data_IF_252704531587
#
_entry.id   IF_252704531587
#
_cell.length_a   1.000
_cell.length_b   1.000
_cell.length_c   1.000
_cell.angle_alpha   90.00
_cell.angle_beta   90.00
_cell.angle_gamma   90.00
#
_symmetry.space_group_name_H-M   'P 1'
#
loop_
_entity.id
_entity.type
_entity.pdbx_description
1 polymer ?
#
# COMPACT_ATOMS: atom_id res chain seq x y z
N UNK A 1 1.57 5.55 33.12
CA UNK A 1 2.47 4.98 33.02
C UNK A 1 3.67 5.54 31.56
N UNK A 2 4.63 5.44 32.11
CA UNK A 2 5.42 5.67 31.41
C UNK A 2 5.80 4.89 30.04
N UNK A 3 5.59 5.23 28.95
CA UNK A 3 5.36 4.89 27.66
C UNK A 3 6.91 4.90 27.65
N UNK A 4 7.45 2.99 27.36
CA UNK A 4 8.85 3.22 27.01
C UNK A 4 8.84 2.23 25.43
N UNK A 5 10.29 2.06 24.61
CA UNK A 5 10.26 1.37 23.53
C UNK A 5 10.02 -0.63 23.83
N UNK A 6 10.23 -1.16 25.30
CA UNK A 6 9.83 -2.57 25.11
C UNK A 6 8.35 -2.36 25.11
N UNK A 7 7.63 -1.43 25.59
CA UNK A 7 6.01 -1.62 25.77
C UNK A 7 5.53 -1.68 24.57
N UNK A 8 6.00 -0.84 23.84
CA UNK A 8 5.59 -0.09 22.14
C UNK A 8 5.84 -0.98 21.57
N UNK A 9 7.02 -1.72 21.45
CA UNK A 9 6.98 -2.73 20.65
C UNK A 9 6.32 -4.59 20.69
N UNK A 10 6.07 -4.82 21.96
CA UNK A 10 6.06 -6.52 22.66
C UNK A 10 4.01 -6.51 22.42
N UNK A 11 4.15 -8.21 22.55
CA UNK A 11 2.86 -8.62 21.92
C UNK A 11 1.46 -8.19 22.47
N UNK A 12 1.62 -7.52 23.72
CA UNK A 12 0.78 -6.58 24.47
C UNK A 12 0.80 -5.36 24.07
N UNK A 13 1.55 -4.90 22.82
CA UNK A 13 1.47 -3.50 22.52
C UNK A 13 0.43 -2.54 22.52
N UNK A 14 0.25 -1.41 23.00
CA UNK A 14 -1.02 -0.72 22.71
C UNK A 14 -0.53 0.35 21.29
N UNK A 15 -2.37 1.05 21.09
CA UNK A 15 -1.85 1.67 20.12
C UNK A 15 -1.04 2.87 20.71
N UNK A 16 -1.50 3.84 22.08
CA UNK A 16 -0.76 4.76 22.47
C UNK A 16 0.74 4.73 22.11
N UNK A 17 1.21 3.12 22.57
CA UNK A 17 2.65 3.10 22.55
C UNK A 17 3.59 3.42 21.65
N UNK A 18 2.64 2.65 20.71
CA UNK A 18 2.86 2.92 18.86
C UNK A 18 2.77 4.30 18.32
N UNK A 19 1.66 5.03 18.49
CA UNK A 19 1.43 6.31 18.28
C UNK A 19 2.65 7.51 19.13
N UNK A 20 3.19 7.33 20.45
CA UNK A 20 4.50 7.51 21.05
C UNK A 20 5.82 7.34 20.16
N UNK A 21 5.84 6.24 19.63
CA UNK A 21 7.28 5.88 19.20
C UNK A 21 7.11 6.96 18.10
N UNK A 22 6.33 6.49 17.10
CA UNK A 22 5.64 7.68 16.21
C UNK A 22 5.88 8.77 15.95
N UNK A 23 5.09 9.89 16.57
CA UNK A 23 4.96 11.10 17.15
C UNK A 23 5.68 11.83 17.86
N UNK A 24 6.32 11.69 18.94
CA UNK A 24 6.32 11.95 20.38
C UNK A 24 7.62 12.34 20.04
N UNK A 25 8.23 13.86 21.01
CA UNK A 25 9.55 14.29 20.70
C UNK A 25 10.37 13.53 20.62
N UNK A 26 11.10 12.81 21.53
CA UNK A 26 12.04 12.12 22.28
C UNK A 26 12.49 10.95 21.24
N UNK A 27 11.60 10.11 20.67
CA UNK A 27 12.12 9.28 19.25
C UNK A 27 12.46 9.97 17.93
N UNK A 28 11.10 11.18 18.00
CA UNK A 28 11.64 12.06 16.57
C UNK A 28 12.80 13.03 16.61
N UNK A 29 13.28 13.48 17.92
CA UNK A 29 14.46 13.80 18.01
C UNK A 29 15.85 13.50 17.91
N UNK A 30 15.58 12.18 18.16
CA UNK A 30 16.53 11.20 18.38
C UNK A 30 16.63 10.61 16.57
N UNK A 31 15.77 10.24 16.23
CA UNK A 31 15.93 10.37 14.75
C UNK A 31 16.21 11.63 13.99
N UNK A 32 15.84 12.89 14.11
CA UNK A 32 16.83 13.84 13.66
C UNK A 32 17.83 14.09 13.64
N UNK A 33 18.49 14.17 15.23
CA UNK A 33 19.75 14.83 15.10
C UNK A 33 20.69 13.00 14.24
N UNK A 34 20.12 12.12 14.31
CA UNK A 34 21.14 11.19 13.73
C UNK A 34 21.28 10.83 12.08
N UNK A 35 19.58 11.70 11.79
CA UNK A 35 19.64 11.99 10.15
C UNK A 35 20.41 12.94 9.88
N UNK A 36 20.78 13.87 10.60
CA UNK A 36 21.45 15.59 10.43
C UNK A 36 22.90 14.73 10.17
N UNK A 37 23.52 14.10 11.53
CA UNK A 37 24.85 13.51 11.77
C UNK A 37 24.89 12.45 10.01
N UNK A 38 23.98 11.87 9.73
CA UNK A 38 24.51 11.56 8.54
C UNK A 38 24.46 12.35 7.45
N UNK A 39 24.78 13.63 7.40
CA UNK A 39 24.82 14.67 6.10
C UNK A 39 26.43 15.34 6.34
N UNK A 40 26.86 15.61 5.59
CA UNK A 40 27.85 16.54 6.26
C UNK A 40 27.41 17.90 6.00
N UNK A 41 28.63 18.99 6.68
CA UNK A 41 27.68 20.10 7.07
C UNK A 41 28.60 20.84 5.84
N UNK A 42 28.03 21.83 4.84
CA UNK A 42 26.84 22.57 5.67
C UNK A 42 24.99 22.04 5.28
N UNK A 43 25.46 21.16 4.88
CA UNK A 43 23.97 20.10 4.51
C UNK A 43 23.35 20.43 5.60
N UNK A 44 21.42 20.44 5.72
CA UNK A 44 20.62 20.50 6.27
C UNK A 44 19.52 19.96 5.76
N UNK A 45 19.01 18.81 7.37
CA UNK A 45 18.18 18.49 7.29
C UNK A 45 16.79 18.95 7.71
N UNK A 46 15.85 19.53 6.63
CA UNK A 46 14.24 19.95 6.43
C UNK A 46 13.50 19.03 7.42
N UNK A 47 12.03 19.12 6.93
CA UNK A 47 10.94 18.00 7.16
C UNK A 47 10.98 16.48 7.07
N UNK A 48 10.99 16.41 8.23
CA UNK A 48 10.87 14.58 7.84
C UNK A 48 9.37 14.49 7.55
N UNK A 49 8.49 13.56 6.39
CA UNK A 49 6.88 13.41 6.18
C UNK A 49 7.09 12.08 6.56
N UNK A 50 6.09 11.00 7.55
CA UNK A 50 6.00 9.88 7.14
C UNK A 50 5.18 9.48 6.35
N UNK A 51 5.56 8.52 5.42
CA UNK A 51 4.53 7.95 4.30
C UNK A 51 4.11 7.09 4.40
N UNK A 52 4.53 5.54 5.38
CA UNK A 52 3.76 4.18 6.09
C UNK A 52 4.50 3.96 6.91
N UNK A 53 3.77 3.17 7.69
CA UNK A 53 3.94 2.03 8.66
C UNK A 53 3.76 0.62 8.62
N UNK A 54 4.89 0.02 9.48
CA UNK A 54 4.08 -1.39 9.14
C UNK A 54 4.61 -1.58 10.48
N UNK A 55 3.39 -2.38 11.39
CA UNK A 55 3.90 -3.00 12.89
C UNK A 55 3.66 -4.65 12.44
N UNK A 56 4.49 -5.30 13.50
CA UNK A 56 4.40 -6.94 14.12
C UNK A 56 4.92 -7.04 15.04
N UNK A 57 3.45 -7.20 16.02
CA UNK A 57 4.00 -6.74 17.73
C UNK A 57 4.68 -8.20 18.16
N UNK A 58 5.35 -7.77 19.30
CA UNK A 58 6.77 -8.94 19.30
C UNK A 58 7.72 -8.92 18.82
N UNK A 59 7.83 -8.25 17.48
CA UNK A 59 8.84 -8.06 16.57
C UNK A 59 9.46 -6.98 16.19
N UNK A 60 9.06 -5.54 15.08
CA UNK A 60 9.16 -4.87 15.14
C UNK A 60 8.31 -3.87 14.47
N UNK A 61 8.35 -2.53 14.45
CA UNK A 61 8.22 -1.66 13.74
C UNK A 61 8.72 -0.91 12.43
N UNK A 62 8.21 -0.76 11.33
CA UNK A 62 8.93 0.27 10.56
C UNK A 62 8.39 0.92 10.07
N UNK A 63 8.75 2.29 9.59
CA UNK A 63 8.22 3.51 9.28
C UNK A 63 9.37 4.04 8.20
N UNK A 64 8.57 4.39 7.02
CA UNK A 64 9.12 5.03 5.96
C UNK A 64 8.91 6.32 5.91
N UNK A 65 9.73 7.20 5.67
CA UNK A 65 10.12 8.92 5.97
C UNK A 65 10.38 9.26 4.41
N UNK A 66 9.76 10.45 3.77
CA UNK A 66 10.48 11.03 2.94
C UNK A 66 11.51 12.66 3.89
N UNK A 67 12.49 11.91 3.91
CA UNK A 67 13.60 13.32 4.45
C UNK A 67 14.03 13.73 3.75
N UNK A 68 13.43 15.17 3.94
CA UNK A 68 13.50 16.87 2.59
C UNK A 68 15.39 17.24 3.45
N UNK A 69 15.95 17.25 2.50
CA UNK A 69 17.47 17.60 2.26
C UNK A 69 17.76 18.97 1.84
N UNK A 70 18.35 20.28 2.04
CA UNK A 70 18.62 21.34 1.86
C UNK A 70 20.41 21.41 1.97
N UNK A 71 20.82 21.35 0.61
CA UNK A 71 22.51 21.37 0.20
C UNK A 71 22.23 23.30 0.24
N UNK A 72 23.39 23.70 0.77
CA UNK A 72 23.88 25.19 1.25
C UNK A 72 23.91 25.58 -0.29
N UNK A 73 24.32 25.41 -1.30
CA UNK A 73 24.70 25.91 -2.66
C UNK A 73 23.43 25.71 -3.78
N UNK A 74 22.05 24.96 -3.04
CA UNK A 74 20.88 24.68 -3.97
C UNK A 74 20.19 25.63 -3.04
N UNK A 75 19.21 26.22 -4.09
CA UNK A 75 17.48 26.82 -4.09
C UNK A 75 16.78 25.33 -4.06
N UNK A 76 16.70 24.77 -2.91
CA UNK A 76 15.89 23.53 -3.16
C UNK A 76 16.08 22.80 -2.19
N UNK A 77 14.86 22.14 -1.59
CA UNK A 77 15.08 20.87 -0.51
C UNK A 77 14.63 19.65 -1.95
N UNK A 78 15.92 18.27 -1.85
CA UNK A 78 15.73 16.93 -2.01
C UNK A 78 15.21 16.17 -1.17
N UNK A 79 14.00 14.85 -1.78
CA UNK A 79 13.63 14.25 -1.00
C UNK A 79 14.17 13.45 -1.16
N UNK A 80 14.70 12.62 -0.23
CA UNK A 80 15.30 11.08 0.58
C UNK A 80 14.72 10.36 0.96
N UNK A 81 14.32 9.24 0.36
CA UNK A 81 13.66 8.34 0.70
C UNK A 81 14.19 7.25 2.27
N UNK A 82 13.95 7.26 3.96
CA UNK A 82 14.83 6.54 4.19
C UNK A 82 13.46 5.57 4.99
N UNK A 83 14.12 4.26 5.49
CA UNK A 83 13.33 3.54 6.38
C UNK A 83 13.90 3.23 7.88
N UNK A 84 12.77 3.53 8.58
CA UNK A 84 13.32 3.60 10.05
C UNK A 84 12.85 1.99 10.86
N UNK A 85 13.49 0.73 11.53
CA UNK A 85 13.13 0.17 12.12
C UNK A 85 13.28 0.24 13.61
N UNK A 86 12.66 -0.49 14.42
CA UNK A 86 12.69 -0.44 15.60
C UNK A 86 12.61 -1.66 15.97
N UNK A 87 13.07 -2.65 16.85
CA UNK A 87 13.44 -3.98 17.23
C UNK A 87 13.29 -3.96 18.94
N UNK A 88 13.30 -4.90 19.69
CA UNK A 88 13.80 -5.45 20.75
C UNK A 88 15.11 -5.79 20.50
N UNK A 89 16.03 -5.37 21.11
CA UNK A 89 17.24 -6.68 21.75
C UNK A 89 17.22 -7.89 21.47
N UNK A 90 17.77 -8.89 20.89
CA UNK A 90 17.83 -10.50 21.46
C UNK A 90 17.33 -10.97 19.68
N UNK A 91 16.35 -9.78 18.86
CA UNK A 91 15.62 -10.02 17.84
C UNK A 91 16.73 -10.40 16.66
N UNK A 92 17.65 -10.79 16.63
CA UNK A 92 18.82 -11.38 15.38
C UNK A 92 17.70 -12.04 14.25
N UNK A 93 16.78 -11.28 13.54
CA UNK A 93 16.21 -11.34 12.23
C UNK A 93 17.55 -12.10 11.62
N UNK A 94 17.84 -13.31 11.23
CA UNK A 94 18.70 -14.13 10.12
C UNK A 94 19.64 -12.70 9.78
N UNK A 95 20.59 -12.52 9.57
CA UNK A 95 21.04 -11.62 8.78
C UNK A 95 20.30 -11.71 7.04
N UNK A 96 19.71 -11.32 6.39
CA UNK A 96 19.23 -11.23 5.14
C UNK A 96 20.43 -11.89 4.52
N UNK A 97 20.08 -13.33 3.39
CA UNK A 97 20.93 -13.50 2.37
C UNK A 97 21.04 -12.55 1.77
N UNK A 98 22.10 -11.44 1.40
CA UNK A 98 22.55 -10.19 0.89
C UNK A 98 24.08 -10.24 0.94
N UNK A 99 24.07 -8.89 0.27
CA UNK A 99 25.77 -8.52 -0.16
C UNK A 99 25.62 -7.69 1.18
N UNK A 100 27.10 -7.88 1.70
CA UNK A 100 27.39 -7.07 2.81
C UNK A 100 27.09 -5.57 2.68
N UNK A 101 26.48 -5.43 3.77
CA UNK A 101 25.63 -3.34 3.28
C UNK A 101 27.01 -2.60 3.39
N UNK A 102 27.77 -3.02 4.03
CA UNK A 102 29.10 -1.75 4.19
C UNK A 102 29.87 -2.21 2.52
N UNK A 103 29.48 -3.19 1.93
CA UNK A 103 30.48 -3.13 0.38
C UNK A 103 29.00 -2.36 -0.73
N UNK A 104 27.81 -2.21 -0.39
CA UNK A 104 26.52 -1.56 -0.96
C UNK A 104 26.78 0.00 -0.72
N UNK A 105 26.99 0.04 0.47
CA UNK A 105 27.48 1.57 0.64
C UNK A 105 28.36 2.03 0.38
N UNK A 106 29.58 1.36 -0.15
CA UNK A 106 30.91 1.64 -0.43
C UNK A 106 30.84 1.95 -1.91
N UNK A 107 29.97 1.37 -2.61
CA UNK A 107 29.74 1.89 -4.35
C UNK A 107 28.73 2.35 -3.96
N UNK A 108 27.67 2.89 -3.13
CA UNK A 108 26.83 4.55 -3.10
C UNK A 108 27.50 5.45 -3.24
N UNK A 109 28.78 5.20 -2.65
CA UNK A 109 29.83 6.78 -2.07
C UNK A 109 30.29 6.67 -3.18
N UNK A 110 31.16 5.74 -4.00
CA UNK A 110 31.68 5.75 -5.10
C UNK A 110 31.14 6.02 -6.55
N UNK A 111 29.76 5.59 -6.47
CA UNK A 111 28.99 6.40 -7.85
C UNK A 111 28.25 8.18 -7.50
N UNK A 112 28.56 8.44 -6.02
CA UNK A 112 28.12 9.53 -5.87
C UNK A 112 26.38 9.74 -5.57
N UNK A 113 25.70 8.29 -5.54
CA UNK A 113 24.15 8.19 -5.30
C UNK A 113 24.06 8.56 -3.89
N UNK A 114 24.88 7.91 -2.73
CA UNK A 114 24.70 8.66 -1.84
C UNK A 114 24.46 10.14 -1.10
N UNK A 115 25.06 10.91 -2.31
CA UNK A 115 25.04 12.39 -1.99
C UNK A 115 23.47 12.65 -1.66
N UNK A 116 23.41 14.08 -0.63
CA UNK A 116 24.76 13.99 0.36
C UNK A 116 24.99 13.55 1.11
N UNK A 117 24.55 11.92 1.37
CA UNK A 117 24.86 11.46 3.01
C UNK A 117 26.43 10.92 2.59
N UNK A 118 27.21 11.11 3.46
CA UNK A 118 28.33 10.43 3.77
C UNK A 118 27.68 8.87 4.67
N UNK A 119 26.71 8.68 4.96
CA UNK A 119 26.68 7.01 5.18
C UNK A 119 25.19 7.06 5.05
N UNK A 120 24.77 6.14 4.54
CA UNK A 120 23.42 5.74 4.48
C UNK A 120 22.64 4.44 5.52
N UNK A 121 23.32 4.69 6.36
CA UNK A 121 22.79 3.72 7.96
C UNK A 121 23.36 4.04 9.45
N UNK A 122 22.34 4.32 10.15
CA UNK A 122 22.96 4.40 11.46
C UNK A 122 22.05 3.55 12.50
N UNK A 123 23.04 2.65 13.18
CA UNK A 123 21.97 1.78 14.67
C UNK A 123 22.20 2.97 15.48
N UNK A 124 20.52 3.08 16.50
CA UNK A 124 20.88 3.51 17.93
C UNK A 124 20.73 2.42 18.91
N UNK A 125 21.31 1.60 19.43
CA UNK A 125 20.79 0.44 20.40
C UNK A 125 20.25 1.33 21.36
N UNK A 126 20.43 2.49 21.92
CA UNK A 126 19.40 2.83 22.99
C UNK A 126 18.20 2.98 22.62
N UNK A 127 17.87 3.38 21.33
CA UNK A 127 16.24 3.13 20.94
C UNK A 127 16.04 1.87 19.88
N UNK A 128 16.91 0.74 20.17
CA UNK A 128 16.29 -0.27 19.06
C UNK A 128 16.58 0.24 17.50
N UNK A 129 17.03 1.18 17.81
CA UNK A 129 16.61 1.70 15.88
C UNK A 129 17.89 1.77 14.76
N UNK A 130 16.88 1.19 13.82
CA UNK A 130 17.78 1.21 12.72
C UNK A 130 18.00 2.42 11.80
N UNK A 131 18.56 3.20 11.33
CA UNK A 131 18.01 3.63 10.08
C UNK A 131 18.59 3.26 8.58
N UNK A 132 18.09 3.37 7.67
CA UNK A 132 18.02 3.10 6.13
C UNK A 132 18.11 3.92 5.06
N UNK A 133 18.97 4.46 4.39
CA UNK A 133 18.55 5.91 3.54
C UNK A 133 19.30 5.43 2.05
N UNK A 134 17.94 5.63 1.25
CA UNK A 134 17.62 5.57 -0.07
C UNK A 134 18.81 5.62 -0.60
N UNK A 135 20.18 4.97 -1.66
CA UNK A 135 19.73 3.31 -1.75
C UNK A 135 20.25 2.33 -1.14
N UNK A 136 20.29 2.32 -0.23
CA UNK A 136 20.76 1.28 0.68
C UNK A 136 19.88 -0.02 0.66
N UNK A 137 20.31 -1.08 0.19
CA UNK A 137 19.80 -2.36 0.18
C UNK A 137 20.65 -3.22 -0.04
N UNK A 138 20.93 -4.42 1.10
CA UNK A 138 21.55 -5.51 0.68
C UNK A 138 21.13 -6.58 -0.13
N UNK A 139 19.44 -6.68 -0.15
CA UNK A 139 18.93 -7.59 -1.18
C UNK A 139 18.90 -6.87 -2.19
N UNK A 140 19.03 -6.01 -2.65
CA UNK A 140 19.06 -5.11 -3.74
C UNK A 140 20.07 -4.46 -4.11
N UNK A 141 21.81 -4.93 -3.77
CA UNK A 141 22.83 -4.02 -4.44
C UNK A 141 22.64 -3.59 -6.02
N UNK A 142 22.03 -4.06 -6.64
CA UNK A 142 22.13 -3.32 -8.20
C UNK A 142 20.91 -2.01 -7.65
N UNK A 143 20.73 -1.61 -7.09
CA UNK A 143 19.60 -0.40 -7.11
C UNK A 143 20.75 0.99 -6.49
N UNK A 144 21.71 0.61 -6.15
CA UNK A 144 23.13 1.25 -6.07
C UNK A 144 23.27 1.83 -7.53
N UNK A 145 23.43 1.37 -7.99
CA UNK A 145 23.59 1.74 -9.88
C UNK A 145 22.69 2.08 -10.66
N UNK A 146 21.06 1.14 -10.17
CA UNK A 146 20.33 2.03 -10.97
C UNK A 146 19.93 3.10 -10.50
N UNK A 147 20.49 3.79 -9.24
CA UNK A 147 20.03 4.62 -8.80
C UNK A 147 20.77 6.15 -9.19
N UNK A 148 21.92 5.73 -10.44
CA UNK A 148 22.98 6.55 -10.95
C UNK A 148 22.62 6.97 -12.01
N UNK A 149 22.56 9.16 -12.50
CA UNK A 149 21.60 8.82 -13.74
C UNK A 149 22.49 8.64 -14.56
N UNK A 150 23.98 8.13 -14.90
CA UNK A 150 24.89 7.67 -15.78
C UNK A 150 24.05 6.36 -16.41
N UNK A 151 24.42 5.75 -15.07
CA UNK A 151 23.71 4.04 -15.68
C UNK A 151 22.59 3.86 -15.78
N UNK A 152 21.40 4.90 -15.77
CA UNK A 152 19.79 5.00 -15.76
C UNK A 152 20.15 5.16 -17.76
N UNK A 153 20.52 6.88 -17.72
CA UNK A 153 20.78 7.06 -19.16
C UNK A 153 21.28 5.73 -19.60
N UNK A 154 22.39 4.87 -19.83
CA UNK A 154 23.00 4.08 -20.72
C UNK A 154 22.17 2.53 -20.91
N UNK A 155 21.72 2.60 -19.84
CA UNK A 155 20.67 1.49 -19.84
C UNK A 155 19.33 1.71 -20.55
N UNK A 156 18.58 2.44 -20.13
CA UNK A 156 17.94 2.87 -21.16
C UNK A 156 17.68 3.38 -23.14
N UNK A 157 19.08 4.06 -23.18
CA UNK A 157 19.60 3.84 -24.06
C UNK A 157 19.91 2.12 -24.91
N UNK A 158 20.56 1.31 -24.41
CA UNK A 158 20.32 -0.31 -25.02
C UNK A 158 19.18 -0.77 -24.90
N UNK A 159 18.12 -0.48 -24.18
CA UNK A 159 16.63 -1.15 -24.02
C UNK A 159 16.04 -0.59 -25.19
N UNK A 160 16.16 0.16 -25.54
CA UNK A 160 15.64 1.04 -26.81
C UNK A 160 15.62 0.20 -28.57
N UNK A 161 16.49 -0.23 -28.63
CA UNK A 161 16.23 -1.47 -29.45
C UNK A 161 16.52 -0.96 -31.02
N UNK A 162 17.16 -0.20 -31.64
CA UNK A 162 17.56 0.60 -32.84
C UNK A 162 18.76 1.42 -33.22
N UNK A 163 19.29 0.87 -33.86
CA UNK A 163 20.64 1.42 -34.49
C UNK A 163 20.09 2.78 -34.89
N UNK A 164 20.35 3.86 -34.61
CA UNK A 164 20.43 5.39 -35.36
C UNK A 164 20.86 6.53 -34.74
N UNK A 165 21.70 7.04 -34.80
CA UNK A 165 21.82 8.60 -35.09
C UNK A 165 22.11 9.34 -33.83
N UNK A 166 23.52 9.98 -33.60
CA UNK A 166 24.23 10.08 -32.33
C UNK A 166 23.01 11.06 -31.29
N UNK A 167 23.25 10.57 -30.64
CA UNK A 167 21.96 11.54 -29.33
C UNK A 167 22.53 12.57 -28.58
N UNK A 168 21.77 13.56 -28.32
CA UNK A 168 22.66 14.75 -27.62
C UNK A 168 22.71 13.73 -26.32
N UNK A 169 23.53 14.34 -25.50
CA UNK A 169 23.59 14.01 -23.71
C UNK A 169 22.57 13.76 -23.50
N UNK A 170 21.78 12.49 -23.20
CA UNK A 170 20.23 12.29 -21.90
C UNK A 170 20.69 12.63 -21.00
N UNK A 171 20.01 13.45 -20.34
CA UNK A 171 20.35 13.49 -18.73
C UNK A 171 19.42 13.12 -18.21
N UNK A 172 19.18 12.15 -17.17
CA UNK A 172 17.91 12.05 -16.01
C UNK A 172 17.92 12.36 -14.70
N UNK A 173 17.14 12.35 -14.18
CA UNK A 173 16.89 12.69 -12.56
C UNK A 173 16.49 11.21 -12.21
N UNK A 174 17.02 10.74 -11.53
CA UNK A 174 16.37 9.21 -10.26
C UNK A 174 15.99 10.09 -9.27
N UNK A 175 14.36 9.52 -8.67
CA UNK A 175 13.85 9.22 -7.85
C UNK A 175 13.47 8.04 -7.22
N UNK A 176 13.88 7.60 -5.91
CA UNK A 176 12.81 6.80 -5.12
C UNK A 176 10.88 6.55 -5.26
N UNK A 177 10.42 6.48 -5.78
CA UNK A 177 8.82 6.26 -5.83
C UNK A 177 8.43 5.57 -4.56
N UNK A 178 9.23 4.45 -4.23
CA UNK A 178 9.40 3.55 -3.35
C UNK A 178 10.67 2.71 -2.86
N UNK A 179 10.64 2.82 -1.76
CA UNK A 179 11.94 2.22 -0.65
C UNK A 179 11.02 1.48 0.38
N UNK A 180 10.93 0.22 0.22
CA UNK A 180 11.00 -0.99 0.98
C UNK A 180 12.02 -1.93 1.13
N UNK A 181 13.23 -1.71 1.88
CA UNK A 181 14.25 -2.52 2.09
C UNK A 181 14.32 -3.74 2.28
N UNK A 182 14.86 -4.60 1.61
CA UNK A 182 14.57 -6.18 1.74
C UNK A 182 13.45 -6.86 1.25
N UNK A 183 12.50 -5.93 -0.03
CA UNK A 183 11.12 -6.51 -0.46
C UNK A 183 11.32 -5.71 -1.60
N UNK A 184 10.96 -4.52 -1.90
CA UNK A 184 10.11 -4.04 -3.18
C UNK A 184 11.47 -2.36 -3.42
N UNK A 185 11.49 -2.62 -4.43
CA UNK A 185 11.86 -0.67 -5.10
C UNK A 185 11.06 -0.54 -6.18
N UNK A 186 11.08 0.53 -6.43
CA UNK A 186 10.35 1.58 -7.60
C UNK A 186 11.56 2.77 -7.63
N UNK A 187 12.30 3.25 -9.10
CA UNK A 187 12.80 4.23 -9.36
C UNK A 187 11.47 5.00 -10.38
N UNK A 188 11.74 6.06 -10.59
CA UNK A 188 11.65 6.90 -11.56
C UNK A 188 12.68 7.84 -12.20
N UNK A 189 12.48 7.64 -13.40
CA UNK A 189 13.81 8.71 -14.30
C UNK A 189 12.57 10.00 -14.97
N UNK A 190 12.95 10.78 -14.79
CA UNK A 190 12.44 12.14 -15.67
C UNK A 190 13.59 12.62 -16.09
N UNK A 191 13.83 12.77 -17.38
CA UNK A 191 14.69 13.83 -18.62
C UNK A 191 14.47 15.18 -18.81
N UNK A 192 15.76 15.31 -18.53
CA UNK A 192 16.34 16.74 -17.81
C UNK A 192 15.76 17.97 -19.02
N UNK A 193 16.07 17.54 -20.06
CA UNK A 193 16.12 18.46 -21.15
C UNK A 193 14.99 18.07 -22.08
N UNK A 194 13.67 17.82 -22.05
CA UNK A 194 12.79 16.99 -22.65
C UNK A 194 11.67 18.43 -22.89
N UNK A 195 11.37 18.79 -23.98
CA UNK A 195 10.19 19.75 -25.07
C UNK A 195 9.22 18.80 -24.31
N UNK A 196 9.01 17.62 -24.24
CA UNK A 196 7.42 17.53 -23.58
C UNK A 196 8.51 15.65 -22.88
N UNK A 197 7.89 15.90 -21.33
CA UNK A 197 8.46 14.93 -19.97
C UNK A 197 8.09 14.15 -20.27
N UNK A 198 9.70 13.23 -20.41
CA UNK A 198 9.45 11.68 -20.57
C UNK A 198 9.85 11.10 -19.82
N UNK A 199 9.16 10.61 -18.95
CA UNK A 199 9.08 9.45 -17.39
C UNK A 199 9.17 8.08 -17.80
N UNK A 200 10.55 7.19 -17.36
CA UNK A 200 10.41 6.52 -17.18
C UNK A 200 9.94 5.35 -15.74
N UNK A 201 9.90 4.48 -15.40
CA UNK A 201 9.72 3.78 -14.10
C UNK A 201 10.23 2.82 -14.13
N UNK A 202 11.69 2.22 -13.14
CA UNK A 202 12.04 0.96 -13.13
C UNK A 202 11.30 0.37 -11.81
N UNK A 203 10.46 -0.89 -11.74
CA UNK A 203 10.71 -1.67 -10.79
C UNK A 203 11.62 -2.83 -11.16
N UNK A 204 11.81 -3.03 -9.80
CA UNK A 204 13.12 -3.97 -9.34
C UNK A 204 12.57 -5.37 -8.88
N UNK A 205 12.85 -6.32 -9.04
CA UNK A 205 12.38 -7.42 -8.99
C UNK A 205 13.88 -7.90 -8.36
N UNK A 206 14.09 -9.50 -7.29
CA UNK A 206 14.93 -10.51 -7.28
C UNK A 206 14.40 -11.67 -7.84
N UNK A 207 15.56 -12.29 -8.57
CA UNK A 207 15.30 -13.60 -9.15
C UNK A 207 14.22 -13.56 -10.66
N UNK A 208 13.39 -14.28 -11.14
CA UNK A 208 13.38 -14.93 -12.30
C UNK A 208 11.86 -14.04 -12.24
N UNK A 209 11.06 -13.89 -11.15
CA UNK A 209 9.96 -12.97 -11.29
C UNK A 209 9.59 -11.93 -12.25
N UNK A 210 10.32 -10.81 -12.26
CA UNK A 210 10.86 -10.17 -13.42
C UNK A 210 10.53 -10.51 -14.61
N UNK A 211 10.95 -11.01 -15.05
CA UNK A 211 10.59 -11.67 -16.57
C UNK A 211 9.26 -12.05 -16.87
N UNK A 212 8.85 -12.99 -16.18
CA UNK A 212 7.10 -13.31 -15.84
C UNK A 212 6.69 -12.03 -15.84
N UNK A 213 6.75 -11.29 -14.83
CA UNK A 213 5.89 -9.78 -14.58
C UNK A 213 5.83 -8.92 -16.01
N UNK A 214 7.14 -9.26 -16.41
CA UNK A 214 7.01 -8.36 -18.08
C UNK A 214 6.30 -9.02 -19.12
N UNK A 215 6.11 -10.32 -19.36
CA UNK A 215 5.97 -10.82 -20.30
C UNK A 215 4.35 -10.95 -19.96
N UNK A 216 3.52 -10.90 -18.87
CA UNK A 216 2.40 -11.20 -18.97
C UNK A 216 1.48 -9.71 -18.79
N UNK A 217 2.14 -8.40 -18.18
CA UNK A 217 2.05 -6.99 -18.43
C UNK A 217 1.92 -6.51 -19.89
N UNK A 218 2.68 -7.24 -20.57
CA UNK A 218 2.81 -6.91 -21.89
C UNK A 218 1.49 -7.64 -22.28
N UNK A 219 1.17 -8.75 -22.46
CA UNK A 219 0.03 -9.79 -23.19
C UNK A 219 -1.49 -9.18 -22.36
N UNK A 220 -1.38 -8.73 -21.47
CA UNK A 220 -2.32 -7.95 -20.37
C UNK A 220 -2.55 -6.31 -20.88
N UNK A 221 -1.37 -5.58 -21.62
CA UNK A 221 -1.55 -4.67 -22.41
C UNK A 221 -2.30 -4.83 -23.81
N UNK A 222 -1.53 -5.60 -24.48
CA UNK A 222 -1.95 -5.83 -25.87
C UNK A 222 -3.09 -6.69 -25.64
N UNK A 223 -3.96 -6.98 -24.98
CA UNK A 223 -5.28 -7.45 -24.94
C UNK A 223 -6.21 -6.66 -24.59
N UNK A 224 -5.82 -5.65 -23.22
CA UNK A 224 -6.63 -4.55 -23.22
C UNK A 224 -7.12 -3.32 -24.57
N UNK A 225 -5.79 -3.51 -25.28
CA UNK A 225 -6.14 -2.41 -26.40
C UNK A 225 -7.04 -2.76 -27.23
N UNK A 226 -7.52 -3.58 -27.58
CA UNK A 226 -8.57 -4.33 -28.47
C UNK A 226 -9.87 -4.45 -27.95
N UNK A 227 -9.48 -5.10 -26.02
CA UNK A 227 -10.72 -5.38 -25.59
C UNK A 227 -11.01 -4.73 -24.27
N UNK A 228 -10.32 -3.11 -23.76
CA UNK A 228 -10.40 -3.02 -22.47
C UNK A 228 -11.51 -1.51 -22.86
N UNK A 229 -12.47 -1.79 -23.93
CA UNK A 229 -13.61 -0.76 -24.01
C UNK A 229 -13.16 1.03 -24.04
N UNK A 230 -11.89 1.10 -24.07
CA UNK A 230 -11.05 2.41 -23.52
C UNK A 230 -10.44 2.27 -23.00
N UNK A 231 -9.92 1.36 -22.30
CA UNK A 231 -8.93 1.78 -20.67
C UNK A 231 -7.76 0.57 -21.09
N UNK A 232 -6.88 1.54 -21.12
CA UNK A 232 -5.66 0.62 -21.57
C UNK A 232 -4.88 -0.14 -20.10
N UNK A 233 -3.53 -0.88 -20.49
CA UNK A 233 -2.55 -1.00 -19.18
C UNK A 233 -1.39 -0.64 -19.59
N UNK A 234 -0.37 -0.08 -18.70
CA UNK A 234 0.36 0.84 -19.23
C UNK A 234 1.77 -0.47 -19.93
N UNK A 235 2.34 -1.03 -21.40
CA UNK A 235 2.90 -1.64 -21.65
C UNK A 235 3.93 -1.25 -21.23
N UNK A 236 4.83 -2.29 -20.58
CA UNK A 236 6.02 -2.01 -20.27
C UNK A 236 7.17 -2.04 -21.70
N UNK A 237 8.26 -1.47 -21.37
CA UNK A 237 8.92 -0.74 -22.49
C UNK A 237 10.09 -2.15 -22.37
N UNK A 238 10.53 -2.34 -21.68
CA UNK A 238 11.92 -3.56 -21.66
C UNK A 238 11.79 -4.48 -20.48
N UNK A 239 12.15 -5.52 -20.41
CA UNK A 239 13.50 -6.15 -19.28
C UNK A 239 14.55 -6.31 -19.08
N UNK A 240 15.33 -5.76 -18.24
CA UNK A 240 16.59 -5.51 -18.42
C UNK A 240 16.95 -6.76 -17.29
N UNK A 241 17.60 -7.88 -17.90
CA UNK A 241 17.72 -8.99 -17.34
C UNK A 241 19.12 -9.48 -16.25
N UNK A 242 19.95 -8.51 -16.33
CA UNK A 242 21.24 -7.97 -16.13
C UNK A 242 21.06 -7.48 -14.77
N UNK A 243 19.81 -6.82 -14.44
CA UNK A 243 19.65 -5.80 -12.70
C UNK A 243 18.11 -6.39 -12.32
N UNK A 244 17.34 -7.28 -13.38
CA UNK A 244 15.83 -7.74 -12.37
C UNK A 244 15.23 -6.61 -12.83
N UNK A 245 15.15 -6.03 -13.81
CA UNK A 245 13.90 -4.67 -14.34
C UNK A 245 13.34 -4.65 -14.94
N UNK A 246 12.16 -4.23 -14.97
CA UNK A 246 11.29 -4.12 -15.32
C UNK A 246 10.76 -2.12 -15.49
N UNK A 247 11.17 -2.03 -16.95
CA UNK A 247 10.57 -0.84 -17.75
C UNK A 247 9.26 -0.09 -17.81
N UNK A 248 8.64 0.79 -17.57
CA UNK A 248 7.24 1.25 -17.71
C UNK A 248 7.52 2.84 -18.27
N UNK A 249 6.64 2.65 -19.25
CA UNK A 249 6.43 4.32 -19.52
C UNK A 249 5.62 5.39 -18.14
N UNK A 250 6.08 6.57 -18.41
CA UNK A 250 4.89 7.36 -17.45
C UNK A 250 3.74 7.37 -18.22
N UNK A 251 2.64 7.32 -17.58
CA UNK A 251 1.16 7.37 -17.79
C UNK A 251 1.00 9.04 -17.45
N UNK A 252 0.39 9.55 -17.96
CA UNK A 252 -0.11 10.82 -17.80
C UNK A 252 -1.38 10.83 -17.35
N UNK A 253 -1.43 11.30 -16.35
CA UNK A 253 -3.22 11.36 -15.71
C UNK A 253 -3.09 11.58 -14.01
N UNK A 254 -4.03 11.46 -13.40
CA UNK A 254 -4.44 11.53 -11.55
C UNK A 254 -5.19 10.30 -11.07
N UNK A 255 -4.24 9.47 -10.38
CA UNK A 255 -4.64 8.15 -9.62
C UNK A 255 -6.16 8.09 -8.89
N UNK A 256 -6.89 7.19 -10.02
CA UNK A 256 -8.26 6.78 -9.49
C UNK A 256 -8.82 7.07 -7.62
N UNK A 257 -7.92 6.48 -7.04
CA UNK A 257 -7.77 7.28 -5.51
C UNK A 257 -8.00 8.66 -5.52
N UNK A 258 -7.32 9.72 -6.57
CA UNK A 258 -7.19 10.51 -5.89
C UNK A 258 -8.36 11.54 -6.60
N UNK A 259 -8.95 10.86 -7.61
CA UNK A 259 -10.18 11.72 -8.31
C UNK A 259 -11.71 11.28 -7.31
N UNK A 260 -11.33 10.45 -6.93
CA UNK A 260 -12.37 9.86 -5.95
C UNK A 260 -12.96 11.50 -5.05
N UNK A 261 -11.76 12.07 -4.85
CA UNK A 261 -12.20 13.40 -3.72
C UNK A 261 -12.77 14.32 -4.61
N UNK A 262 -13.42 14.25 -5.71
CA UNK A 262 -14.17 15.12 -6.89
C UNK A 262 -15.35 14.36 -6.60
N UNK A 263 -16.19 13.94 -6.25
CA UNK A 263 -17.12 13.00 -6.92
C UNK A 263 -18.02 13.98 -8.17
N UNK A 264 -18.25 12.76 -9.42
CA UNK A 264 -18.87 13.63 -10.47
C UNK A 264 -18.89 12.43 -11.20
N UNK A 265 -20.23 12.42 -12.97
CA UNK A 265 -20.49 11.68 -13.67
C UNK A 265 -18.93 11.11 -14.35
N UNK A 266 -17.75 12.26 -14.78
CA UNK A 266 -16.56 11.66 -15.26
C UNK A 266 -15.67 10.75 -14.05
N UNK A 267 -16.19 10.46 -12.89
CA UNK A 267 -15.66 10.26 -11.97
C UNK A 267 -16.00 8.38 -11.74
N UNK A 268 -17.40 8.72 -11.76
CA UNK A 268 -18.03 7.51 -12.25
C UNK A 268 -18.13 6.74 -13.72
N UNK A 269 -18.11 7.67 -14.23
CA UNK A 269 -17.79 6.28 -16.08
C UNK A 269 -16.36 5.84 -15.66
N UNK A 270 -15.17 6.63 -15.13
CA UNK A 270 -13.81 5.84 -14.91
C UNK A 270 -14.22 4.71 -14.33
N UNK A 271 -14.73 4.32 -13.08
CA UNK A 271 -14.82 3.49 -12.22
C UNK A 271 -15.63 2.14 -13.00
N UNK A 272 -16.73 2.55 -13.70
CA UNK A 272 -17.70 1.94 -14.70
C UNK A 272 -16.70 1.39 -15.39
N UNK A 273 -15.79 2.19 -16.24
CA UNK A 273 -14.99 1.57 -17.40
C UNK A 273 -14.00 0.91 -16.49
N UNK A 274 -13.34 0.95 -14.84
CA UNK A 274 -12.34 0.10 -14.69
C UNK A 274 -13.18 -1.35 -14.23
N UNK A 275 -14.34 -1.09 -14.28
CA UNK A 275 -15.08 -2.48 -14.19
C UNK A 275 -15.34 -3.74 -15.31
N UNK A 276 -15.22 -2.73 -16.58
CA UNK A 276 -14.96 -3.22 -17.95
C UNK A 276 -13.62 -3.97 -18.25
N UNK A 277 -13.22 -3.11 -18.01
CA UNK A 277 -11.56 -3.49 -18.49
C UNK A 277 -11.23 -4.37 -17.52
N UNK A 278 -11.42 -4.78 -15.99
CA UNK A 278 -11.21 -6.07 -15.38
C UNK A 278 -12.17 -7.12 -15.67
N UNK A 279 -13.19 -6.76 -16.14
CA UNK A 279 -14.07 -8.06 -16.88
C UNK A 279 -13.23 -8.74 -18.35
N UNK A 280 -12.82 -7.74 -18.96
CA UNK A 280 -12.00 -8.15 -20.04
C UNK A 280 -10.75 -8.68 -19.86
N UNK A 281 -10.38 -8.36 -19.14
CA UNK A 281 -8.93 -9.11 -18.39
C UNK A 281 -9.06 -10.48 -18.22
N UNK A 282 -9.96 -10.74 -17.30
CA UNK A 282 -10.55 -12.08 -16.75
C UNK A 282 -10.62 -12.59 -17.94
N UNK A 283 -11.49 -12.43 -19.32
CA UNK A 283 -11.20 -13.43 -20.47
C UNK A 283 -9.73 -13.68 -21.37
N UNK A 284 -8.94 -13.29 -20.39
CA UNK A 284 -7.68 -13.01 -21.43
C UNK A 284 -7.46 -14.26 -21.14
N UNK A 285 -6.86 -15.31 -22.57
CA UNK A 285 -6.78 -17.00 -22.15
C UNK A 285 -5.44 -16.97 -21.93
N UNK A 286 -5.69 -18.38 -20.74
CA UNK A 286 -4.74 -18.89 -20.09
C UNK A 286 -3.63 -19.46 -20.96
N UNK A 287 -3.38 -19.79 -21.87
CA UNK A 287 -2.89 -20.00 -22.63
C UNK A 287 -1.83 -18.87 -23.52
N UNK A 288 -1.95 -17.62 -23.39
CA UNK A 288 -1.39 -16.53 -23.53
C UNK A 288 -1.07 -15.73 -22.01
N UNK A 289 -1.70 -16.22 -21.17
CA UNK A 289 -0.64 -15.70 -19.62
C UNK A 289 0.42 -16.12 -19.04
N UNK A 290 0.29 -17.58 -19.81
CA UNK A 290 1.28 -17.88 -19.59
C UNK A 290 0.86 -19.30 -17.88
N UNK A 291 2.15 -20.27 -17.27
CA UNK A 291 2.22 -20.47 -16.19
C UNK A 291 1.99 -19.37 -15.22
N UNK A 292 0.68 -19.46 -14.28
CA UNK A 292 0.75 -18.94 -12.89
C UNK A 292 0.44 -19.47 -11.95
N UNK A 293 1.32 -19.40 -10.90
CA UNK A 293 1.02 -20.43 -9.84
C UNK A 293 -0.22 -20.49 -9.07
N UNK A 294 -0.48 -21.80 -8.24
CA UNK A 294 -2.36 -21.47 -8.05
C UNK A 294 -2.26 -20.83 -6.52
N UNK A 295 -3.64 -20.51 -6.36
CA UNK A 295 -4.05 -19.67 -5.00
C UNK A 295 -5.56 -20.18 -4.75
N UNK A 296 -5.48 -20.85 -3.76
CA UNK A 296 -6.79 -21.17 -2.83
C UNK A 296 -7.25 -19.91 -2.10
N UNK A 297 -8.57 -19.91 -1.70
CA UNK A 297 -9.57 -18.87 -0.68
C UNK A 297 -9.03 -19.18 0.69
N UNK A 298 -9.01 -20.18 0.96
CA UNK A 298 -8.21 -20.67 2.76
C UNK A 298 -6.07 -19.99 2.94
N UNK A 299 -6.10 -19.60 1.77
CA UNK A 299 -4.94 -19.02 2.03
C UNK A 299 -4.72 -17.91 1.52
N UNK A 300 -6.19 -17.04 0.93
CA UNK A 300 -6.66 -16.00 1.32
C UNK A 300 -7.22 -15.38 2.79
N UNK A 301 -7.42 -16.00 3.35
CA UNK A 301 -8.02 -15.91 4.68
C UNK A 301 -6.58 -16.04 5.75
N UNK A 302 -6.04 -17.00 5.43
CA UNK A 302 -4.69 -16.98 6.25
C UNK A 302 -3.98 -15.82 6.12
N UNK A 303 -3.78 -15.06 4.53
CA UNK A 303 -2.70 -13.87 4.37
C UNK A 303 -3.65 -13.04 4.88
N UNK A 304 -5.05 -12.76 5.28
CA UNK A 304 -5.89 -11.55 5.57
C UNK A 304 -5.58 -11.82 7.04
N UNK A 305 -5.88 -12.86 7.84
CA UNK A 305 -5.41 -12.90 9.05
C UNK A 305 -3.79 -12.42 9.64
N UNK A 306 -3.05 -13.02 8.51
CA UNK A 306 -1.42 -12.32 9.15
C UNK A 306 -1.41 -10.93 8.65
N UNK A 307 -1.88 -10.73 7.97
CA UNK A 307 -1.99 -9.16 7.36
C UNK A 307 -2.64 -7.97 8.43
N UNK A 308 -3.70 -8.77 9.19
CA UNK A 308 -4.38 -8.19 10.37
C UNK A 308 -3.89 -8.19 11.73
N UNK A 309 -3.09 -9.17 11.48
CA UNK A 309 -2.79 -9.65 12.81
C UNK A 309 -2.17 -8.56 14.31
N UNK A 310 -1.96 -7.29 14.00
CA UNK A 310 -1.33 -6.35 14.73
C UNK A 310 -2.88 -5.69 15.03
N UNK A 311 -3.82 -5.65 14.44
CA UNK A 311 -5.19 -4.74 15.07
C UNK A 311 -5.87 -5.26 15.96
N UNK A 312 -6.14 -6.50 16.01
CA UNK A 312 -6.73 -7.65 17.67
C UNK A 312 -5.88 -6.97 18.62
N UNK A 313 -4.39 -6.67 18.36
CA UNK A 313 -3.41 -6.21 19.64
C UNK A 313 -3.65 -4.94 19.97
N UNK A 314 -3.44 -3.78 19.21
CA UNK A 314 -3.97 -2.58 18.93
C UNK A 314 -5.48 -1.98 19.43
N UNK A 315 -6.79 -2.60 19.11
CA UNK A 315 -7.90 -2.41 19.73
C UNK A 315 -8.37 -4.08 19.48
N UNK A 316 -8.54 -4.27 21.17
CA UNK A 316 -8.66 -5.69 21.20
C UNK A 316 -10.47 -5.93 20.94
N UNK A 317 -11.12 -4.96 21.36
CA UNK A 317 -12.46 -4.67 20.83
C UNK A 317 -13.23 -5.37 19.46
N UNK A 318 -12.07 -5.46 18.18
CA UNK A 318 -12.45 -5.97 17.57
C UNK A 318 -11.76 -7.20 17.23
N UNK A 319 -11.60 -7.76 18.51
CA UNK A 319 -10.10 -9.45 17.75
C UNK A 319 -11.59 -10.20 17.43
N UNK A 320 -12.62 -10.24 18.76
CA UNK A 320 -13.64 -11.42 17.98
C UNK A 320 -14.11 -10.90 16.69
N UNK A 321 -14.68 -10.00 16.15
CA UNK A 321 -15.18 -9.68 15.05
C UNK A 321 -14.35 -9.84 14.20
N UNK A 322 -13.15 -9.75 13.99
CA UNK A 322 -12.14 -10.42 12.99
C UNK A 322 -12.44 -11.78 12.92
N UNK A 323 -11.89 -12.62 14.10
CA UNK A 323 -12.10 -13.82 14.22
C UNK A 323 -13.23 -14.54 13.43
N UNK A 324 -14.61 -13.95 13.99
CA UNK A 324 -15.53 -14.66 13.49
C UNK A 324 -15.77 -14.34 12.24
N UNK A 325 -15.34 -13.49 11.56
CA UNK A 325 -15.65 -12.80 10.39
C UNK A 325 -14.85 -13.97 9.06
N UNK A 326 -13.85 -14.26 9.76
CA UNK A 326 -12.56 -15.10 8.93
C UNK A 326 -12.91 -16.48 8.98
N UNK A 327 -13.48 -17.16 10.12
CA UNK A 327 -14.14 -18.36 10.22
C UNK A 327 -15.20 -18.28 9.22
N UNK A 328 -16.35 -17.74 9.63
CA UNK A 328 -17.60 -17.64 8.80
C UNK A 328 -17.33 -17.75 7.15
N UNK A 329 -16.42 -16.61 6.61
CA UNK A 329 -16.10 -16.80 5.55
C UNK A 329 -15.76 -18.24 5.21
N UNK A 330 -14.86 -18.98 6.07
CA UNK A 330 -14.26 -20.33 5.55
C UNK A 330 -15.75 -20.82 5.31
N UNK A 331 -16.73 -20.70 5.95
CA UNK A 331 -17.59 -21.76 6.29
C UNK A 331 -19.03 -21.28 5.42
N UNK A 332 -19.04 -20.45 4.66
CA UNK A 332 -20.22 -20.00 3.54
C UNK A 332 -20.15 -20.79 2.77
N UNK A 333 -20.67 -21.68 2.37
CA UNK A 333 -21.05 -22.93 1.15
C UNK A 333 -22.15 -23.11 0.90
N UNK A 334 -22.79 -23.10 -0.18
CA UNK A 334 -24.03 -22.80 -0.65
C UNK A 334 -24.59 -24.26 -1.26
N UNK A 335 -25.66 -24.94 -1.07
CA UNK A 335 -25.89 -26.09 -1.70
C UNK A 335 -27.73 -26.13 -0.93
N UNK A 336 -28.40 -27.10 -1.86
CA UNK A 336 -29.08 -27.77 -2.80
C UNK A 336 -30.15 -27.39 -3.45
N UNK A 337 -28.97 -26.80 -5.06
CA UNK A 337 -29.97 -26.99 -6.43
C UNK A 337 -29.09 -26.79 -7.69
N UNK A 338 -27.57 -26.66 -6.83
CA UNK A 338 -26.65 -27.13 -8.19
C UNK A 338 -25.73 -25.68 -7.90
N UNK A 339 -24.59 -26.43 -7.26
CA UNK A 339 -23.45 -25.89 -7.15
C UNK A 339 -22.20 -26.57 -6.65
N UNK A 340 -21.25 -26.90 -7.99
CA UNK A 340 -19.71 -27.22 -7.55
C UNK A 340 -18.69 -26.27 -7.71
N UNK A 341 -18.32 -26.42 -6.84
CA UNK A 341 -17.02 -25.02 -6.77
C UNK A 341 -15.43 -25.47 -6.39
N UNK A 342 -15.22 -25.71 -7.57
CA UNK A 342 -13.82 -25.79 -8.28
C UNK A 342 -12.97 -25.03 -9.52
N UNK A 343 -12.06 -24.23 -8.68
CA UNK A 343 -11.37 -23.61 -9.51
C UNK A 343 -11.08 -23.11 -10.82
N UNK A 344 -10.56 -21.69 -11.52
CA UNK A 344 -9.40 -21.07 -11.34
C UNK A 344 -9.69 -19.74 -12.07
N UNK A 345 -9.17 -18.47 -11.38
CA UNK A 345 -7.92 -17.95 -12.07
C UNK A 345 -7.33 -16.38 -12.39
N UNK A 346 -6.22 -16.06 -11.98
CA UNK A 346 -5.69 -15.00 -12.04
C UNK A 346 -4.15 -14.22 -11.18
N UNK A 347 -3.23 -13.36 -11.45
CA UNK A 347 -2.10 -13.98 -12.37
C UNK A 347 -0.89 -14.94 -11.17
N UNK A 348 -1.74 -15.51 -10.38
CA UNK A 348 -1.63 -17.17 -9.79
C UNK A 348 -2.81 -17.55 -10.86
N UNK A 349 -3.02 -18.46 -11.09
CA UNK A 349 -3.98 -19.15 -11.47
C UNK A 349 -4.86 -19.20 -10.26
N UNK A 350 -5.32 -17.97 -9.62
CA UNK A 350 -6.72 -17.69 -8.80
C UNK A 350 -8.24 -16.73 -9.01
N UNK A 351 -9.40 -17.37 -8.76
CA UNK A 351 -10.67 -17.08 -8.66
C UNK A 351 -10.85 -15.98 -9.23
N UNK A 352 -11.28 -15.04 -10.50
CA UNK A 352 -11.68 -13.53 -10.85
C UNK A 352 -12.56 -12.78 -9.80
N UNK A 353 -13.15 -13.59 -9.31
CA UNK A 353 -13.97 -13.12 -7.75
C UNK A 353 -13.12 -12.12 -6.90
N UNK A 354 -11.71 -12.99 -6.62
CA UNK A 354 -10.82 -12.27 -5.79
C UNK A 354 -10.56 -10.67 -6.37
N UNK A 355 -10.42 -10.45 -7.16
CA UNK A 355 -9.85 -9.30 -8.00
C UNK A 355 -11.19 -8.04 -7.72
N UNK A 356 -12.28 -8.33 -8.51
CA UNK A 356 -13.68 -8.24 -7.87
C UNK A 356 -14.13 -7.34 -6.31
N UNK A 357 -13.96 -8.32 -5.99
CA UNK A 357 -13.64 -8.31 -4.41
C UNK A 357 -12.84 -7.42 -3.77
N UNK A 358 -11.70 -7.60 -3.89
CA UNK A 358 -10.87 -6.62 -3.75
C UNK A 358 -11.07 -5.39 -4.14
N UNK A 359 -11.61 -4.98 -5.60
CA UNK A 359 -11.87 -3.57 -6.07
C UNK A 359 -12.45 -2.91 -4.81
N UNK A 360 -13.84 -3.48 -5.00
CA UNK A 360 -14.45 -3.22 -3.84
C UNK A 360 -14.11 -2.59 -2.86
N UNK A 361 -13.45 -3.81 -2.03
CA UNK A 361 -12.57 -3.47 -0.48
C UNK A 361 -11.88 -2.12 -0.86
N UNK A 362 -10.96 -1.85 -1.82
CA UNK A 362 -10.52 -0.74 -1.61
C UNK A 362 -11.15 0.48 -2.25
N UNK A 363 -12.15 0.44 -2.79
CA UNK A 363 -13.33 1.59 -2.90
C UNK A 363 -13.46 2.46 -1.63
N UNK A 364 -14.19 1.01 -0.81
CA UNK A 364 -14.57 1.03 0.61
C UNK A 364 -13.60 2.09 1.62
N UNK A 365 -12.59 1.24 1.23
CA UNK A 365 -11.33 1.57 2.69
C UNK A 365 -10.99 3.12 1.89
N UNK A 366 -10.83 3.79 0.67
CA UNK A 366 -10.68 5.11 -0.30
C UNK A 366 -11.67 6.23 0.58
N UNK A 367 -12.93 5.62 0.82
CA UNK A 367 -14.12 6.65 1.21
C UNK A 367 -13.76 6.67 2.30
N UNK A 368 -13.39 5.55 3.09
CA UNK A 368 -14.17 5.44 4.85
C UNK A 368 -12.27 6.42 5.08
N UNK A 369 -11.04 6.18 5.21
CA UNK A 369 -9.87 7.11 5.26
C UNK A 369 -10.11 8.18 4.77
N UNK A 370 -11.15 8.85 3.84
CA UNK A 370 -10.95 9.96 3.20
C UNK A 370 -12.46 10.54 3.73
N UNK A 371 -13.09 10.16 4.51
CA UNK A 371 -15.07 11.12 5.13
C UNK A 371 -15.44 10.97 3.43
N UNK A 372 -15.59 10.37 2.88
CA UNK A 372 -16.51 11.11 1.44
C UNK A 372 -17.24 10.19 1.39
N UNK A 373 -18.64 10.57 0.71
CA UNK A 373 -19.93 9.74 0.84
C UNK A 373 -20.04 9.69 -0.85
N UNK A 374 -21.08 8.72 -1.52
CA UNK A 374 -21.02 8.15 -2.43
C UNK A 374 -20.48 6.81 -2.98
N UNK A 375 -19.69 5.99 -1.87
CA UNK A 375 -19.12 4.37 -1.82
C UNK A 375 -20.60 3.81 -2.80
N UNK A 376 -21.67 3.78 -2.39
CA UNK A 376 -22.44 2.86 -2.98
C UNK A 376 -22.69 3.17 -4.59
N UNK A 377 -22.94 4.31 -4.56
CA UNK A 377 -22.60 4.48 -6.17
C UNK A 377 -21.49 4.06 -6.99
N UNK A 378 -20.51 4.11 -6.37
CA UNK A 378 -19.43 4.33 -6.98
C UNK A 378 -18.83 2.45 -7.11
N UNK A 379 -19.40 1.92 -6.19
CA UNK A 379 -19.64 0.25 -6.27
C UNK A 379 -20.38 -0.35 -7.04
N UNK A 380 -21.77 0.60 -7.28
CA UNK A 380 -22.73 0.16 -8.27
C UNK A 380 -22.28 0.72 -9.93
N UNK A 381 -21.99 1.40 -10.12
CA UNK A 381 -20.92 2.06 -11.33
C UNK A 381 -19.80 1.05 -11.87
N UNK A 382 -18.98 0.83 -10.70
CA UNK A 382 -18.11 -0.73 -11.08
C UNK A 382 -18.69 -1.82 -11.58
N UNK A 383 -19.99 -2.50 -10.92
CA UNK A 383 -20.43 -3.48 -10.97
C UNK A 383 -21.33 -3.37 -12.30
N UNK A 384 -21.62 -2.16 -12.74
CA UNK A 384 -22.53 -1.63 -14.24
C UNK A 384 -21.55 -2.49 -15.24
N UNK A 385 -20.01 -1.89 -14.86
CA UNK A 385 -19.19 -2.08 -16.41
C UNK A 385 -18.76 -3.54 -15.93
N UNK A 386 -18.85 -4.53 -14.59
CA UNK A 386 -18.41 -6.00 -14.61
C UNK A 386 -19.45 -6.82 -14.85
N UNK A 387 -20.18 -6.68 -14.50
CA UNK A 387 -21.39 -7.65 -14.20
C UNK A 387 -22.01 -7.98 -15.49
N UNK A 388 -22.14 -7.56 -17.08
CA UNK A 388 -22.26 -7.93 -18.64
C UNK A 388 -21.28 -8.85 -18.59
N UNK A 389 -22.37 -9.94 -18.99
CA UNK A 389 -21.97 -11.33 -19.54
C UNK A 389 -20.69 -12.47 -18.46
N UNK A 390 -20.60 -11.86 -17.21
CA UNK A 390 -20.07 -12.15 -15.68
C UNK A 390 -21.28 -13.43 -15.14
N UNK A 391 -20.43 -14.79 -15.13
CA UNK A 391 -21.50 -15.38 -14.19
C UNK A 391 -22.03 -15.09 -13.10
N UNK A 392 -23.53 -15.20 -12.17
CA UNK A 392 -23.95 -14.52 -11.37
C UNK A 392 -23.34 -15.22 -9.93
N UNK A 393 -23.13 -16.58 -9.86
CA UNK A 393 -21.97 -17.03 -8.40
C UNK A 393 -20.57 -16.02 -8.75
N UNK A 394 -20.27 -15.71 -9.56
CA UNK A 394 -18.76 -15.02 -9.43
C UNK A 394 -19.09 -13.80 -8.67
N UNK A 395 -20.08 -12.84 -9.41
CA UNK A 395 -20.68 -11.81 -8.33
C UNK A 395 -20.79 -12.64 -6.81
N UNK A 396 -21.44 -13.31 -6.32
CA UNK A 396 -21.72 -13.35 -5.11
C UNK A 396 -20.78 -14.09 -4.43
N UNK A 397 -19.69 -14.61 -4.92
CA UNK A 397 -18.26 -14.75 -4.39
C UNK A 397 -17.13 -13.63 -4.06
N UNK A 398 -17.45 -12.73 -5.11
CA UNK A 398 -17.03 -11.27 -4.93
C UNK A 398 -16.70 -10.61 -3.55
N UNK A 399 -18.41 -10.91 -2.61
CA UNK A 399 -18.77 -10.48 -1.81
C UNK A 399 -18.01 -10.91 -0.74
N UNK A 400 -17.80 -12.49 -1.00
CA UNK A 400 -17.01 -13.04 -0.18
C UNK A 400 -15.57 -12.84 0.18
N UNK A 401 -15.02 -12.48 -0.72
CA UNK A 401 -13.32 -12.14 -1.07
C UNK A 401 -13.36 -10.46 -0.49
N UNK A 402 -14.55 -9.68 -0.56
CA UNK A 402 -14.75 -8.41 -0.65
C UNK A 402 -14.40 -8.04 0.84
N UNK A 403 -15.35 -8.93 1.98
CA UNK A 403 -15.31 -9.16 3.17
C UNK A 403 -13.68 -9.75 3.88
N UNK A 404 -13.35 -10.31 3.10
CA UNK A 404 -11.56 -10.89 3.43
C UNK A 404 -10.68 -10.03 3.11
N UNK A 405 -10.95 -9.63 2.08
CA UNK A 405 -10.08 -8.32 1.73
C UNK A 405 -9.99 -6.83 2.52
N UNK A 406 -10.99 -6.59 2.86
CA UNK A 406 -11.59 -5.59 3.96
C UNK A 406 -10.40 -6.14 5.74
N UNK A 407 -10.50 -6.99 5.84
CA UNK A 407 -9.83 -7.76 7.16
C UNK A 407 -8.25 -7.17 6.40
N UNK A 408 -7.80 -7.90 5.55
CA UNK A 408 -6.52 -7.90 4.99
C UNK A 408 -6.22 -6.37 4.66
N UNK A 409 -6.89 -5.47 4.36
CA UNK A 409 -6.29 -4.12 3.84
C UNK A 409 -6.93 -3.14 4.94
N UNK A 410 -7.19 -3.59 5.88
CA UNK A 410 -7.47 -2.60 7.27
C UNK A 410 -5.95 -2.44 8.06
N UNK A 411 -5.23 -3.19 7.52
CA UNK A 411 -3.55 -2.73 8.14
C UNK A 411 -3.05 -1.51 7.35
N UNK A 412 -4.05 -0.76 6.35
CA UNK A 412 -3.53 0.49 5.48
C UNK A 412 -4.45 1.56 5.97
N UNK A 413 -5.28 1.41 7.05
CA UNK A 413 -5.31 2.45 7.70
C UNK A 413 -4.57 3.07 8.42
N UNK A 414 -3.62 4.55 8.09
CA UNK A 414 -2.77 4.94 8.44
C UNK A 414 -2.01 4.90 10.32
N UNK A 415 -1.56 4.21 10.90
CA UNK A 415 -1.45 3.88 12.64
C UNK A 415 -1.05 5.34 13.17
N UNK A 416 -0.69 6.13 12.37
CA UNK A 416 -0.10 7.56 12.41
C UNK A 416 -1.52 8.64 13.11
N UNK A 417 -2.61 7.89 12.37
CA UNK A 417 -3.86 8.93 12.19
C UNK A 417 -4.73 9.03 13.69
N UNK A 418 -5.09 9.79 13.58
CA UNK A 418 -5.99 10.62 15.10
C UNK A 418 -7.52 9.28 15.16
N UNK A 419 -8.00 9.63 14.28
CA UNK A 419 -8.92 8.37 14.55
C UNK A 419 -8.53 7.12 14.05
N UNK A 420 -7.44 6.66 13.87
CA UNK A 420 -7.12 5.07 13.90
C UNK A 420 -8.51 4.02 14.21
N UNK A 421 -8.88 4.22 15.62
CA UNK A 421 -9.84 3.47 16.08
C UNK A 421 -11.20 3.30 15.36
N UNK A 422 -11.32 4.33 15.10
CA UNK A 422 -12.84 4.86 14.45
C UNK A 422 -12.87 4.37 12.84
N UNK A 423 -11.83 4.81 12.46
CA UNK A 423 -11.65 3.96 11.17
C UNK A 423 -11.71 2.62 10.58
N UNK A 424 -10.67 2.19 11.71
CA UNK A 424 -10.47 0.41 11.48
C UNK A 424 -11.69 -0.24 11.88
N UNK A 425 -12.38 0.28 13.07
CA UNK A 425 -13.88 -0.11 13.49
C UNK A 425 -14.63 -0.03 12.10
N UNK A 426 -14.87 1.24 11.45
CA UNK A 426 -15.78 1.36 10.75
C UNK A 426 -15.54 0.48 9.30
N UNK A 427 -14.25 0.25 9.06
CA UNK A 427 -13.90 -1.07 7.89
C UNK A 427 -14.20 -2.68 8.27
N UNK A 428 -14.16 -2.64 9.77
CA UNK A 428 -14.77 -4.02 10.22
C UNK A 428 -16.02 -4.09 9.66
N UNK A 429 -16.84 -3.12 10.32
CA UNK A 429 -18.34 -2.99 10.84
C UNK A 429 -18.74 -3.69 9.35
N UNK A 430 -18.12 -2.68 8.39
CA UNK A 430 -18.19 -2.57 6.95
C UNK A 430 -18.16 -4.06 6.52
N UNK A 431 -17.20 -4.89 6.81
CA UNK A 431 -16.66 -6.06 5.84
C UNK A 431 -17.73 -6.73 6.66
N UNK A 432 -18.25 -7.04 7.97
CA UNK A 432 -19.43 -8.12 8.49
C UNK A 432 -20.55 -7.82 8.05
N UNK A 433 -21.05 -6.17 7.86
CA UNK A 433 -22.28 -6.33 6.95
C UNK A 433 -21.92 -6.68 5.20
N UNK A 434 -20.69 -6.81 4.82
CA UNK A 434 -20.79 -7.34 3.44
C UNK A 434 -21.22 -9.10 3.72
N UNK A 435 -20.58 -9.49 5.01
CA UNK A 435 -20.60 -10.85 4.87
C UNK A 435 -21.99 -11.54 5.10
N UNK A 436 -22.76 -10.79 6.35
CA UNK A 436 -24.26 -10.59 6.49
C UNK A 436 -25.18 -10.55 5.21
N UNK A 437 -24.72 -9.54 4.54
CA UNK A 437 -25.74 -9.30 3.61
C UNK A 437 -25.69 -10.33 2.39
N UNK A 438 -24.51 -11.17 2.17
CA UNK A 438 -24.25 -12.27 1.25
C UNK A 438 -24.75 -13.88 2.24
N UNK A 439 -25.00 -14.29 3.25
CA UNK A 439 -25.75 -15.02 3.82
C UNK A 439 -26.92 -14.86 3.85
N UNK A 440 -27.60 -13.68 4.41
CA UNK A 440 -28.90 -13.53 3.76
C UNK A 440 -29.39 -14.02 2.55
N UNK A 441 -28.73 -13.55 1.12
CA UNK A 441 -28.66 -13.61 0.06
C UNK A 441 -28.92 -15.55 -0.38
N UNK A 442 -28.00 -16.13 0.48
CA UNK A 442 -27.93 -17.58 -0.06
C UNK A 442 -28.82 -18.26 1.00
N UNK A 443 -29.35 -17.83 1.83
CA UNK A 443 -30.67 -18.02 3.00
C UNK A 443 -29.55 -19.12 4.08
N UNK A 444 -28.20 -18.63 4.28
CA UNK A 444 -27.29 -19.31 5.51
C UNK A 444 -28.21 -18.80 7.07
N UNK A 445 -28.42 -19.27 7.37
CA UNK A 445 -28.98 -19.16 9.26
C UNK A 445 -27.75 -17.92 9.48
N UNK A 446 -28.22 -17.01 9.79
CA UNK A 446 -27.20 -15.92 10.78
C UNK A 446 -27.31 -16.47 12.12
N UNK A 447 -25.97 -16.93 12.69
CA UNK A 447 -26.10 -17.62 13.68
C UNK A 447 -26.17 -16.06 14.68
N UNK A 448 -26.74 -15.55 15.94
CA UNK A 448 -26.75 -14.89 16.37
C UNK A 448 -25.29 -14.24 17.21
N UNK A 449 -24.29 -13.70 17.02
CA UNK A 449 -23.26 -13.63 17.68
C UNK A 449 -24.10 -12.23 18.72
N UNK A 450 -24.46 -12.65 19.70
CA UNK A 450 -24.48 -11.36 20.82
C UNK A 450 -23.34 -11.09 21.16
N UNK A 451 -23.01 -10.33 20.06
CA UNK A 451 -21.64 -9.11 21.19
C UNK A 451 -22.41 -8.49 21.97
N UNK A 452 -22.74 -8.50 23.17
CA UNK A 452 -22.99 -7.53 24.27
C UNK A 452 -21.78 -6.77 24.01
N UNK A 453 -21.44 -5.54 23.21
CA UNK A 453 -21.39 -4.01 23.52
C UNK A 453 -21.23 -3.83 24.72
N UNK A 454 -20.57 -3.99 25.75
CA UNK A 454 -20.47 -3.59 27.14
C UNK A 454 -20.40 -2.02 27.48
N UNK A 455 -21.16 -1.25 27.03
CA UNK A 455 -20.51 0.35 27.07
C UNK A 455 -21.90 1.10 26.87
N UNK A 456 -22.52 2.09 27.76
CA UNK A 456 -23.76 2.45 27.72
C UNK A 456 -23.56 3.65 26.81
N UNK A 457 -24.95 3.96 25.48
CA UNK A 457 -24.92 4.56 24.62
C UNK A 457 -25.09 6.21 25.80
N UNK A 458 -23.71 7.17 25.85
CA UNK A 458 -23.98 8.41 25.63
C UNK A 458 -25.39 9.17 24.64
N UNK A 459 -25.59 10.25 25.51
CA UNK A 459 -27.13 10.77 25.03
C UNK A 459 -26.47 11.73 24.43
N UNK A 460 -27.31 12.51 22.89
CA UNK A 460 -26.72 13.08 21.82
C UNK A 460 -26.44 14.35 22.63
N UNK A 461 -25.41 14.81 22.34
CA UNK A 461 -25.11 16.55 22.49
C UNK A 461 -25.95 17.40 21.58
N UNK A 462 -27.35 18.10 22.49
CA UNK A 462 -27.90 19.10 22.10
C UNK A 462 -26.90 20.37 22.35
N UNK A 463 -26.72 20.98 21.32
CA UNK A 463 -25.83 22.42 21.38
C UNK A 463 -26.77 23.26 20.86
N UNK A 464 -28.12 23.42 21.41
CA UNK A 464 -28.57 24.77 20.89
C UNK A 464 -27.97 25.79 21.56
N UNK A 465 -27.04 26.98 20.54
CA UNK A 465 -26.65 28.26 20.53
C UNK A 465 -27.64 29.20 21.62
N UNK A 466 -28.13 29.59 22.44
CA UNK A 466 -29.09 30.74 22.67
C UNK A 466 -27.90 32.10 22.82
N UNK A 467 -28.10 33.04 22.43
CA UNK A 467 -27.46 34.40 23.00
C UNK A 467 -28.74 34.80 23.96
N UNK A 468 -28.51 35.16 25.30
CA UNK A 468 -29.00 35.40 25.99
C UNK A 468 -29.54 37.21 25.81
N UNK A 469 -30.68 38.12 26.48
CA UNK A 469 -30.78 39.00 26.98
C UNK A 469 -31.81 39.32 27.73
N UNK A 470 -31.56 39.90 28.99
CA UNK A 470 -32.65 40.36 29.87
C UNK A 470 -33.56 40.04 30.59
N UNK A 471 -33.96 39.60 31.95
CA UNK A 471 -33.84 40.22 33.32
C UNK A 471 -35.54 40.69 33.04
N UNK A 472 -36.42 40.02 34.74
CA UNK A 472 -36.93 40.77 35.35
C UNK A 472 -38.12 39.90 36.17
N UNK A 473 -37.58 39.03 37.25
CA UNK A 473 -38.32 39.68 38.49
C UNK A 473 -39.45 39.61 38.34
N UNK A 474 -40.36 39.02 39.39
CA UNK A 474 -40.61 38.95 40.37
C UNK A 474 -41.32 37.90 41.25
N UNK A 475 -41.14 36.70 42.43
CA UNK A 475 -42.02 36.79 43.89
C UNK A 475 -42.77 35.90 44.06
N UNK A 476 -42.97 35.30 45.21
CA UNK A 476 -44.25 34.71 46.22
C UNK A 476 -44.41 32.96 45.19
N UNK A 477 -44.78 32.35 46.58
CA UNK A 477 -44.40 32.18 47.53
C UNK A 477 -43.57 30.46 47.69
#
# INVERSE_FOLDING_TARGET
MTVNLAAALSEQATLEGVQWLLRSLGPRRALREQLQALLPAPALLGPCRLRQVSFKPGRKLTAHWDALVRMADTEGHRARAVAVTWRLDGDADRRPEGTDPARVQTEALHRGVAAPFRRLTADLPAWGMRIQVSPLDARFPQLVRLSDPRYARDMLAGAGGGASRQPRPRSYTVRSIRYHPGKRHVLRYDLCDAITPETVFAKLYTGEEGARAFCVARQAADWLAVHGGGVTAARPLAWVAQDGVVLYPGVVGIPLSESLYRPGQRVARCVERAGAALHALHRLPPAVAGPLPHHDFAAEVRKAADASGHIPVLLPSVRGAIGALLERAEHVWATPGGATLIDFDGCRLADPAYDVGRFLAYLLLWHVIHDRPGLTEAQDRFLVGYAPGAPGERLLRSRLYEAVQLVKIVRRVPLAHPEWVALTEQVIRRAQTVLHGLERRLGVPTSPLTVVMEGDPLPPRSGTCRPGCARIQSVGE
#
